data_IF_745893122459
#
_entry.id   IF_745893122459
#
_cell.length_a   1.000
_cell.length_b   1.000
_cell.length_c   1.000
_cell.angle_alpha   90.00
_cell.angle_beta   90.00
_cell.angle_gamma   90.00
#
_symmetry.space_group_name_H-M   'P 1'
#
loop_
_entity.id
_entity.type
_entity.pdbx_description
1 polymer ?
#
# COMPACT_ATOMS: atom_id res chain seq x y z
N UNK A 1 37.85 -28.83 28.70
CA UNK A 1 37.78 -27.16 28.32
C UNK A 1 36.23 -26.75 28.15
N UNK A 2 34.98 -26.69 28.73
CA UNK A 2 33.85 -26.31 28.18
C UNK A 2 33.47 -24.63 28.36
N UNK A 3 33.30 -24.19 27.00
CA UNK A 3 32.96 -23.19 26.57
C UNK A 3 31.03 -22.80 27.07
N UNK A 4 30.95 -21.85 28.08
CA UNK A 4 29.74 -21.59 27.81
C UNK A 4 29.34 -20.54 27.43
N UNK A 5 28.84 -20.67 26.58
CA UNK A 5 27.95 -19.10 25.65
C UNK A 5 26.74 -18.92 26.96
N UNK A 6 27.05 -17.47 26.70
CA UNK A 6 26.28 -16.10 27.61
C UNK A 6 25.43 -15.76 26.40
N UNK A 7 23.77 -16.50 26.52
CA UNK A 7 22.75 -15.68 25.55
C UNK A 7 22.60 -14.36 26.12
N UNK A 8 22.50 -13.72 25.03
CA UNK A 8 22.19 -12.03 25.87
C UNK A 8 19.97 -11.92 25.49
N UNK A 9 19.76 -11.85 26.67
CA UNK A 9 18.81 -11.45 26.60
C UNK A 9 18.54 -9.82 26.34
N UNK A 10 17.45 -9.32 24.90
CA UNK A 10 17.22 -8.37 24.61
C UNK A 10 16.08 -8.16 24.78
N UNK A 11 15.81 -7.55 26.10
CA UNK A 11 14.24 -6.79 26.10
C UNK A 11 14.39 -5.71 25.15
N UNK A 12 12.89 -5.85 24.30
CA UNK A 12 12.32 -5.20 23.59
C UNK A 12 11.70 -3.59 24.72
N UNK A 13 12.19 -2.38 24.60
CA UNK A 13 11.79 -1.36 25.38
C UNK A 13 10.04 -0.83 24.36
N UNK A 14 9.12 -1.02 24.71
CA UNK A 14 8.00 -0.49 24.48
C UNK A 14 8.33 0.82 24.17
N UNK A 15 7.94 1.48 22.98
CA UNK A 15 8.51 3.14 22.81
C UNK A 15 6.94 3.56 22.91
N UNK A 16 6.49 4.77 24.07
CA UNK A 16 5.15 5.00 24.05
C UNK A 16 5.20 6.38 23.26
N UNK A 17 4.26 6.45 22.11
CA UNK A 17 3.97 7.72 21.07
C UNK A 17 3.26 9.08 21.67
N UNK A 18 3.68 10.18 21.74
CA UNK A 18 3.01 11.06 21.91
C UNK A 18 1.62 11.14 21.60
N UNK A 19 1.01 10.87 21.77
CA UNK A 19 -0.99 11.31 21.56
C UNK A 19 -1.26 12.65 20.70
N UNK A 20 -2.02 12.46 20.19
CA UNK A 20 -2.78 13.89 19.32
C UNK A 20 -2.20 14.30 17.88
N UNK A 21 -1.84 13.64 17.06
CA UNK A 21 -1.42 14.13 15.78
C UNK A 21 -2.56 14.28 14.94
N UNK A 22 -3.24 13.33 14.87
CA UNK A 22 -4.67 13.68 14.12
C UNK A 22 -5.64 15.23 14.46
N UNK A 23 -5.26 15.97 13.58
CA UNK A 23 -6.37 16.69 13.61
C UNK A 23 -6.42 16.94 11.77
N UNK A 24 -6.96 16.00 10.78
CA UNK A 24 -7.10 16.47 9.60
C UNK A 24 -8.27 17.82 9.44
N UNK A 25 -8.38 18.48 8.25
CA UNK A 25 -9.24 19.20 8.67
C UNK A 25 -10.37 18.57 7.60
N UNK A 26 -11.98 19.12 7.57
CA UNK A 26 -12.70 18.09 7.12
C UNK A 26 -12.65 18.23 5.76
N UNK A 27 -12.36 17.44 5.01
CA UNK A 27 -12.33 17.27 3.29
C UNK A 27 -13.96 17.09 2.72
N UNK A 28 -14.66 18.78 1.98
CA UNK A 28 -15.58 18.59 1.21
C UNK A 28 -15.73 17.88 0.12
N UNK A 29 -16.80 16.89 -0.13
CA UNK A 29 -16.77 16.36 -1.64
C UNK A 29 -16.47 16.74 -2.68
N UNK A 30 -15.47 16.04 -3.51
CA UNK A 30 -15.72 16.81 -4.90
C UNK A 30 -16.23 15.94 -5.72
N UNK A 31 -17.51 16.15 -6.53
CA UNK A 31 -18.58 15.82 -7.11
C UNK A 31 -17.81 15.59 -8.28
N UNK A 32 -17.67 14.43 -9.31
CA UNK A 32 -17.49 14.20 -10.63
C UNK A 32 -18.08 12.91 -11.06
N UNK A 33 -18.91 13.02 -11.86
CA UNK A 33 -19.66 11.96 -12.55
C UNK A 33 -18.56 11.49 -13.67
N UNK A 34 -18.58 10.06 -13.03
CA UNK A 34 -17.95 8.83 -14.12
C UNK A 34 -18.65 7.75 -13.96
N UNK A 35 -19.11 7.03 -15.04
CA UNK A 35 -19.74 5.45 -15.06
C UNK A 35 -18.28 4.69 -14.70
N UNK A 36 -17.50 4.79 -13.46
CA UNK A 36 -16.51 3.60 -13.27
C UNK A 36 -16.66 2.82 -12.18
N UNK A 37 -16.47 1.60 -12.07
CA UNK A 37 -16.80 1.07 -11.02
C UNK A 37 -15.84 1.61 -10.12
N UNK A 38 -16.38 2.21 -8.92
CA UNK A 38 -15.61 2.36 -7.80
C UNK A 38 -14.68 1.64 -6.77
N UNK A 39 -13.66 1.64 -6.62
CA UNK A 39 -13.31 0.70 -5.36
C UNK A 39 -12.90 1.20 -4.32
N UNK A 40 -13.64 0.80 -3.32
CA UNK A 40 -13.44 1.29 -2.00
C UNK A 40 -12.30 0.23 -1.76
N UNK A 41 -10.93 1.22 -1.39
CA UNK A 41 -9.72 0.16 -0.48
C UNK A 41 -9.69 0.51 1.33
N UNK A 42 -8.97 -0.39 1.90
CA UNK A 42 -8.76 -0.39 3.52
C UNK A 42 -7.06 -0.32 3.38
N UNK A 43 -6.57 0.68 3.69
CA UNK A 43 -5.20 0.50 3.55
C UNK A 43 -4.46 0.48 4.97
N UNK A 44 -4.01 -0.24 5.88
CA UNK A 44 -3.39 -0.28 7.01
C UNK A 44 -2.19 -1.28 7.09
N UNK A 45 -1.58 -0.99 8.44
CA UNK A 45 -0.08 -1.48 8.89
C UNK A 45 -0.09 -3.06 7.97
N UNK A 46 0.77 -3.70 7.57
CA UNK A 46 0.72 -5.33 7.35
C UNK A 46 0.19 -5.71 8.24
N UNK A 47 0.82 -5.69 9.36
CA UNK A 47 0.11 -6.56 11.32
C UNK A 47 -0.93 -6.12 11.19
N UNK A 48 -2.05 -5.35 10.81
CA UNK A 48 -3.31 -5.10 11.16
C UNK A 48 -3.36 -4.51 12.28
N UNK A 49 -2.26 -3.62 12.61
CA UNK A 49 -2.20 -2.84 13.85
C UNK A 49 -3.33 -1.34 13.30
N UNK A 50 -4.33 -0.81 14.04
CA UNK A 50 -4.78 0.18 14.24
C UNK A 50 -4.01 1.74 13.99
N UNK A 51 -4.07 2.82 12.74
CA UNK A 51 -5.00 3.05 12.40
C UNK A 51 -4.95 2.27 11.13
N UNK A 52 -5.99 2.13 10.20
CA UNK A 52 -6.03 2.55 8.65
C UNK A 52 -7.05 3.06 8.36
N UNK A 53 -6.85 3.46 7.39
CA UNK A 53 -8.11 4.07 6.14
C UNK A 53 -8.27 4.07 5.26
N UNK A 54 -9.74 4.16 4.65
CA UNK A 54 -10.39 4.12 4.03
C UNK A 54 -10.04 5.32 1.89
N UNK A 55 -10.33 5.22 1.05
CA UNK A 55 -9.76 5.12 0.23
C UNK A 55 -10.72 4.86 -1.13
N UNK A 56 -11.70 5.66 -1.67
CA UNK A 56 -12.49 5.47 -3.23
C UNK A 56 -11.42 5.97 -4.43
N UNK A 57 -10.94 5.11 -5.04
CA UNK A 57 -10.51 4.98 -6.04
C UNK A 57 -11.15 4.55 -7.53
N UNK A 58 -11.30 4.80 -8.62
CA UNK A 58 -11.80 4.31 -9.99
C UNK A 58 -10.91 3.14 -10.17
N UNK A 59 -11.33 2.41 -10.54
CA UNK A 59 -10.66 1.05 -11.04
C UNK A 59 -10.01 1.04 -12.13
N UNK A 60 -10.06 2.18 -13.16
CA UNK A 60 -8.98 2.26 -14.49
C UNK A 60 -7.91 3.31 -13.66
N UNK A 61 -7.73 3.86 -12.47
CA UNK A 61 -6.42 4.22 -11.88
C UNK A 61 -5.10 3.30 -11.76
N UNK A 62 -4.20 4.21 -12.00
CA UNK A 62 -3.15 2.96 -11.81
C UNK A 62 -2.63 3.06 -10.27
N UNK A 63 -1.85 2.16 -10.02
CA UNK A 63 -0.78 1.76 -9.31
C UNK A 63 -0.26 2.89 -8.59
N UNK A 64 0.73 3.76 -9.88
CA UNK A 64 1.40 4.94 -9.55
C UNK A 64 0.14 5.75 -8.79
N UNK A 65 -0.89 6.06 -9.11
CA UNK A 65 -1.96 7.15 -8.50
C UNK A 65 -2.50 6.59 -7.23
N UNK A 66 -2.74 5.08 -6.72
CA UNK A 66 -2.70 4.38 -5.61
C UNK A 66 -1.82 5.17 -4.68
N UNK A 67 -0.31 5.60 -5.02
CA UNK A 67 0.98 5.85 -4.33
C UNK A 67 0.90 7.28 -3.90
N UNK A 68 0.48 8.12 -4.83
CA UNK A 68 0.26 9.42 -4.62
C UNK A 68 -1.02 9.52 -3.77
N UNK A 69 -1.90 8.92 -3.56
CA UNK A 69 -3.05 8.87 -2.74
C UNK A 69 -2.36 8.99 -1.12
N UNK A 70 -1.64 7.72 -1.36
CA UNK A 70 -1.04 7.11 0.28
C UNK A 70 -0.04 8.24 0.84
N UNK A 71 0.75 8.56 -0.19
CA UNK A 71 1.93 9.69 -0.36
C UNK A 71 0.89 10.77 0.25
N UNK A 72 -0.23 10.82 -0.24
CA UNK A 72 -0.72 12.59 0.36
C UNK A 72 -1.70 12.41 1.76
N UNK A 73 -1.88 10.95 1.76
CA UNK A 73 -2.74 10.52 3.07
C UNK A 73 -1.79 10.43 4.46
N UNK A 74 -0.97 10.09 4.35
CA UNK A 74 0.01 10.11 5.58
C UNK A 74 1.18 11.26 5.57
N UNK A 75 1.26 11.99 4.72
CA UNK A 75 2.13 13.28 4.78
C UNK A 75 3.46 12.83 4.73
N UNK A 76 3.56 11.92 3.67
CA UNK A 76 5.17 11.67 2.87
C UNK A 76 5.71 12.61 2.12
N UNK A 77 6.48 12.80 2.21
CA UNK A 77 7.49 13.48 0.81
C UNK A 77 8.13 13.17 -0.54
N UNK A 78 7.38 12.11 -0.90
CA UNK A 78 7.66 11.41 -1.91
C UNK A 78 8.90 10.99 -2.61
N UNK A 79 10.26 11.19 -1.65
CA UNK A 79 11.35 11.60 -1.80
C UNK A 79 12.14 9.90 -2.32
N UNK A 80 11.60 8.89 -1.98
CA UNK A 80 11.62 7.52 -1.81
C UNK A 80 10.99 6.56 -3.14
N UNK A 81 11.36 5.80 -3.43
CA UNK A 81 11.10 4.66 -4.16
C UNK A 81 10.08 3.64 -3.63
N UNK A 82 9.24 3.10 -4.68
CA UNK A 82 8.30 2.02 -3.80
C UNK A 82 8.18 1.36 -4.47
N UNK A 83 7.08 -0.05 -4.11
CA UNK A 83 6.79 -0.80 -4.62
C UNK A 83 5.83 -1.87 -3.95
N UNK A 84 4.84 -2.20 -5.37
CA UNK A 84 3.81 -3.12 -4.16
C UNK A 84 4.05 -4.43 -4.85
N UNK A 85 3.42 -5.47 -3.86
CA UNK A 85 3.27 -6.65 -4.70
C UNK A 85 2.12 -7.57 -3.94
N UNK A 86 2.33 -8.39 -4.95
CA UNK A 86 0.87 -9.11 -4.75
C UNK A 86 1.30 -10.63 -5.30
N UNK A 87 1.17 -11.47 -4.54
CA UNK A 87 1.52 -13.06 -4.99
C UNK A 87 2.96 -12.72 -4.96
N UNK A 88 3.01 -13.70 -6.50
CA UNK A 88 4.97 -12.94 -7.09
C UNK A 88 4.93 -12.08 -7.92
N UNK A 89 4.15 -11.22 -8.20
CA UNK A 89 3.81 -10.30 -9.13
C UNK A 89 4.64 -8.50 -8.08
N UNK A 90 5.58 -8.03 -8.50
CA UNK A 90 5.99 -6.59 -8.16
C UNK A 90 5.85 -6.08 -9.31
N UNK A 91 5.04 -4.85 -8.59
CA UNK A 91 5.01 -3.48 -9.52
C UNK A 91 5.68 -2.19 -8.55
N UNK A 92 6.50 -1.63 -9.86
CA UNK A 92 7.88 -0.72 -8.91
C UNK A 92 7.29 0.76 -9.19
N UNK A 93 8.01 1.53 -8.86
CA UNK A 93 8.45 3.11 -9.03
C UNK A 93 8.33 3.00 -10.82
N UNK A 94 7.46 3.79 -11.37
CA UNK A 94 8.40 4.06 -12.51
C UNK A 94 9.43 4.58 -13.03
N UNK A 95 9.84 5.33 -12.21
CA UNK A 95 11.20 5.89 -12.13
C UNK A 95 12.35 4.59 -12.02
N UNK A 96 12.19 3.90 -10.93
CA UNK A 96 12.92 2.49 -11.03
C UNK A 96 13.22 1.46 -12.22
N UNK A 97 11.86 1.42 -12.72
CA UNK A 97 11.86 0.53 -13.66
C UNK A 97 11.81 0.99 -14.79
N UNK A 98 12.23 1.92 -14.87
CA UNK A 98 12.85 2.63 -16.17
C UNK A 98 13.63 2.53 -16.62
N UNK A 99 14.90 1.71 -15.13
CA UNK A 99 16.09 1.08 -15.61
C UNK A 99 16.33 0.12 -15.48
N UNK A 100 14.77 -1.14 -15.39
CA UNK A 100 15.54 -2.09 -16.02
C UNK A 100 15.21 -2.97 -17.21
N UNK A 101 16.00 -4.19 -17.65
CA UNK A 101 15.92 -4.64 -18.52
C UNK A 101 14.70 -4.99 -19.03
N UNK A 102 13.25 -4.79 -19.83
CA UNK A 102 12.48 -5.66 -20.17
C UNK A 102 11.96 -6.97 -20.01
N UNK A 103 13.07 -7.58 -20.54
CA UNK A 103 12.81 -8.93 -20.62
C UNK A 103 13.21 -9.97 -19.04
N UNK A 104 14.15 -9.47 -18.46
CA UNK A 104 14.73 -9.52 -17.24
C UNK A 104 12.98 -9.42 -16.37
N UNK A 105 12.68 -7.91 -16.67
CA UNK A 105 11.58 -7.72 -15.50
C UNK A 105 10.80 -8.63 -15.83
N UNK A 106 10.13 -8.74 -17.01
CA UNK A 106 9.17 -9.68 -17.35
C UNK A 106 9.35 -11.03 -16.93
N UNK A 107 10.49 -11.67 -17.11
CA UNK A 107 11.11 -13.15 -16.52
C UNK A 107 10.97 -13.21 -15.01
N UNK A 108 10.99 -12.04 -13.85
CA UNK A 108 10.88 -11.66 -12.46
C UNK A 108 9.91 -11.29 -11.85
N UNK A 109 8.71 -10.71 -13.23
CA UNK A 109 7.40 -10.94 -12.58
C UNK A 109 7.30 -9.18 -12.46
N UNK A 110 8.10 -8.17 -12.80
CA UNK A 110 8.15 -6.79 -12.62
C UNK A 110 7.56 -6.26 -13.18
N UNK A 111 6.77 -4.85 -12.66
CA UNK A 111 5.73 -4.38 -13.64
C UNK A 111 5.89 -2.91 -13.27
N UNK A 112 6.12 -1.94 -14.39
CA UNK A 112 5.85 -0.44 -14.05
C UNK A 112 3.98 -0.21 -13.55
N UNK A 113 4.31 0.47 -12.06
CA UNK A 113 3.43 0.57 -11.41
C UNK A 113 2.45 1.68 -12.26
N UNK A 114 2.84 2.23 -12.69
CA UNK A 114 1.80 3.31 -13.93
C UNK A 114 1.39 2.17 -15.13
N UNK A 115 1.79 1.02 -15.56
CA UNK A 115 1.14 0.46 -16.26
C UNK A 115 0.06 -0.39 -15.53
N UNK A 116 -0.15 0.09 -14.81
CA UNK A 116 -1.31 -1.33 -14.40
C UNK A 116 -2.25 -0.92 -13.13
N UNK A 117 -3.52 -1.06 -14.22
CA UNK A 117 -4.83 -0.25 -13.34
C UNK A 117 -5.18 -1.45 -12.01
N UNK A 118 -6.11 -0.76 -11.33
CA UNK A 118 -6.40 -0.83 -9.83
C UNK A 118 -7.40 -2.33 -10.49
N UNK A 119 -8.26 -2.44 -10.72
CA UNK A 119 -8.91 -3.40 -11.56
C UNK A 119 -8.35 -4.69 -11.95
N UNK A 120 -6.98 -4.49 -12.73
CA UNK A 120 -6.39 -5.74 -12.94
C UNK A 120 -5.37 -6.59 -11.25
N UNK A 121 -5.50 -5.79 -10.96
CA UNK A 121 -4.46 -5.94 -9.08
C UNK A 121 -5.82 -6.70 -8.45
N UNK A 122 -6.99 -6.09 -8.10
CA UNK A 122 -8.26 -6.14 -7.36
C UNK A 122 -9.26 -7.22 -7.58
N UNK A 123 -9.16 -7.79 -9.53
CA UNK A 123 -9.64 -8.76 -9.86
C UNK A 123 -9.49 -10.11 -8.81
N UNK A 124 -8.61 -10.18 -8.22
CA UNK A 124 -8.34 -11.00 -7.31
C UNK A 124 -8.25 -10.83 -6.01
N UNK A 125 -9.85 -11.14 -5.60
CA UNK A 125 -9.64 -10.74 -3.77
C UNK A 125 -9.37 -11.67 -2.53
N UNK A 126 -8.79 -12.66 -3.07
CA UNK A 126 -7.93 -13.80 -2.11
C UNK A 126 -6.65 -13.39 -2.17
N UNK A 127 -6.00 -12.09 -2.49
CA UNK A 127 -4.21 -11.96 -2.37
C UNK A 127 -4.67 -10.40 -2.05
N UNK A 128 -4.02 -9.88 -0.70
CA UNK A 128 -3.98 -8.56 -0.04
C UNK A 128 -2.78 -8.12 -1.36
N UNK A 129 -2.81 -6.71 -1.56
CA UNK A 129 -1.95 -6.07 -2.40
C UNK A 129 -0.95 -5.69 -0.70
N UNK A 130 0.28 -5.52 -1.27
CA UNK A 130 0.91 -5.03 -0.20
C UNK A 130 1.73 -4.11 -0.86
N UNK A 131 2.09 -2.69 0.01
CA UNK A 131 2.62 -1.58 -0.54
C UNK A 131 3.94 -1.59 0.17
N UNK A 132 5.28 -1.19 -0.30
CA UNK A 132 6.46 -0.53 0.56
C UNK A 132 6.80 0.48 0.08
N UNK A 133 7.35 1.59 1.10
CA UNK A 133 7.78 2.75 0.61
C UNK A 133 9.24 2.34 1.28
N UNK A 134 10.31 3.10 0.38
CA UNK A 134 11.75 2.63 0.97
C UNK A 134 12.05 3.80 2.01
N UNK A 135 11.50 3.81 3.22
CA UNK A 135 11.76 4.63 4.70
C UNK A 135 12.83 3.75 5.16
N UNK A 136 13.70 4.05 5.71
CA UNK A 136 14.58 3.47 7.15
C UNK A 136 14.11 2.40 7.89
N UNK A 137 12.76 2.22 8.09
CA UNK A 137 11.76 1.87 9.02
C UNK A 137 11.22 0.72 8.87
N UNK A 138 11.71 0.54 7.15
CA UNK A 138 10.91 -0.84 7.06
C UNK A 138 9.38 -1.03 6.33
N UNK A 139 8.33 0.13 6.91
CA UNK A 139 6.75 0.39 6.96
C UNK A 139 6.35 -0.76 5.52
N UNK A 140 5.70 -1.81 6.08
CA UNK A 140 4.55 -1.97 4.88
C UNK A 140 3.19 -1.84 5.43
N UNK A 141 2.24 -1.21 4.29
CA UNK A 141 1.29 -1.27 4.11
C UNK A 141 0.06 -2.80 3.16
N UNK A 142 -1.05 -3.36 3.51
CA UNK A 142 -1.85 -3.80 3.34
C UNK A 142 -2.70 -3.10 2.85
N UNK A 143 -3.22 -3.60 1.56
CA UNK A 143 -4.54 -3.04 0.78
C UNK A 143 -5.16 -4.05 0.45
N UNK A 144 -6.43 -3.65 1.37
CA UNK A 144 -7.44 -4.74 1.12
C UNK A 144 -8.74 -3.86 0.22
N UNK A 145 -9.62 -4.21 -0.60
CA UNK A 145 -10.55 -4.36 -1.06
C UNK A 145 -12.06 -4.34 -0.47
N UNK A 146 -12.68 -3.38 0.30
CA UNK A 146 -13.57 -3.41 1.16
C UNK A 146 -15.07 -4.00 0.66
N UNK A 147 -15.61 -5.01 0.58
CA UNK A 147 -16.65 -5.71 -0.20
C UNK A 147 -17.68 -5.20 0.37
N UNK A 148 -18.08 -4.94 1.84
CA UNK A 148 -18.77 -4.26 2.85
C UNK A 148 -19.61 -3.42 1.74
N UNK A 149 -19.19 -2.46 1.14
CA UNK A 149 -19.96 -1.65 0.29
C UNK A 149 -20.87 -2.27 -1.04
N UNK A 150 -20.67 -3.11 -1.63
CA UNK A 150 -21.29 -4.14 -2.71
C UNK A 150 -22.86 -4.80 -2.08
N UNK A 151 -22.50 -5.00 -0.59
CA UNK A 151 -24.14 -5.51 0.57
C UNK A 151 -25.06 -4.65 0.46
N UNK A 152 -24.50 -3.27 0.59
CA UNK A 152 -25.44 -2.67 0.60
C UNK A 152 -26.02 -1.44 -0.45
N UNK A 153 -25.75 -1.55 -1.86
CA UNK A 153 -26.60 -1.34 -2.96
C UNK A 153 -27.77 -2.12 -3.38
N UNK A 154 -28.22 -3.70 -2.81
CA UNK A 154 -29.24 -4.34 -2.49
C UNK A 154 -30.32 -4.38 -1.89
N UNK A 155 -30.08 -3.42 -0.68
CA UNK A 155 -31.39 -3.35 0.52
C UNK A 155 -32.52 -2.85 0.07
#
# INVERSE_FOLDING_TARGET
MRRTRKARVVTAKIIEFPGQWWRAPEAAPCEGVFSNAALTLVIGPADDSSPQCSAFMSADETLADLHRLIIQHFGWDDAHNYFFSQGCDRYEDPLLFATQDRVSARCRRIYCAADVPLSRVFSRPEEPLYYTYALPNGRELKIVLDDTVALKLFG
#
